data_IF_066899344082
#
_entry.id   IF_066899344082
#
_cell.length_a   1.000
_cell.length_b   1.000
_cell.length_c   1.000
_cell.angle_alpha   90.00
_cell.angle_beta   90.00
_cell.angle_gamma   90.00
#
_symmetry.space_group_name_H-M   'P 1'
#
loop_
_entity.id
_entity.type
_entity.pdbx_description
1 polymer ?
#
# COMPACT_ATOMS: atom_id res chain seq x y z
N UNK A 1 4.31 6.29 -10.71
CA UNK A 1 3.86 5.21 -9.34
C UNK A 1 5.23 4.81 -9.05
N UNK A 2 5.94 4.87 -7.33
CA UNK A 2 6.82 4.28 -7.16
C UNK A 2 7.16 2.82 -7.24
N UNK A 3 8.38 2.54 -6.84
CA UNK A 3 9.06 1.16 -6.89
C UNK A 3 7.84 0.14 -5.40
N UNK A 4 7.68 0.94 -4.54
CA UNK A 4 7.18 0.15 -3.16
C UNK A 4 5.58 -0.41 -4.05
N UNK A 5 5.21 0.77 -4.56
CA UNK A 5 3.45 0.69 -5.08
C UNK A 5 3.63 -0.23 -6.24
N UNK A 6 4.47 -0.49 -7.28
CA UNK A 6 4.49 -1.38 -8.18
C UNK A 6 5.47 -2.87 -7.61
N UNK A 7 5.33 -2.91 -6.51
CA UNK A 7 5.49 -4.15 -5.79
C UNK A 7 4.68 -4.70 -5.00
N UNK A 8 3.33 -3.77 -4.22
CA UNK A 8 2.26 -3.96 -3.88
C UNK A 8 1.35 -4.17 -5.16
N UNK A 9 1.29 -3.38 -5.75
CA UNK A 9 0.31 -3.70 -7.10
C UNK A 9 0.75 -5.03 -7.50
N UNK A 10 1.66 -5.53 -8.00
CA UNK A 10 2.43 -7.11 -8.29
C UNK A 10 1.94 -8.05 -7.25
N UNK A 11 2.32 -7.65 -6.27
CA UNK A 11 1.20 -8.81 -4.99
C UNK A 11 0.17 -9.05 -5.25
N UNK A 12 -0.80 -7.26 -5.24
CA UNK A 12 -2.45 -7.77 -5.67
C UNK A 12 -2.68 -8.80 -6.38
N UNK A 13 -2.12 -8.58 -7.91
CA UNK A 13 -2.15 -9.16 -8.88
C UNK A 13 -1.71 -10.63 -9.19
N UNK A 14 -0.71 -10.99 -8.59
CA UNK A 14 -0.02 -12.15 -8.72
C UNK A 14 0.23 -12.79 -7.58
N UNK A 15 -0.37 -12.17 -6.54
CA UNK A 15 -0.02 -13.58 -5.40
C UNK A 15 -1.60 -13.18 -4.61
N UNK A 16 -2.72 -12.56 -4.89
CA UNK A 16 -4.01 -12.34 -4.77
C UNK A 16 -4.65 -12.79 -5.68
N UNK A 17 -4.56 -12.20 -7.06
CA UNK A 17 -5.04 -12.64 -8.43
C UNK A 17 -5.78 -11.69 -8.45
N UNK A 18 -5.96 -10.44 -8.21
CA UNK A 18 -7.19 -9.46 -7.88
C UNK A 18 -6.68 -8.79 -9.01
N UNK A 19 -7.88 -8.22 -9.93
CA UNK A 19 -7.74 -7.02 -10.96
C UNK A 19 -7.81 -5.33 -10.59
N UNK A 20 -6.20 -4.94 -10.81
CA UNK A 20 -5.97 -3.72 -10.36
C UNK A 20 -6.11 -2.23 -11.60
N UNK A 21 -6.20 -1.70 -10.96
CA UNK A 21 -5.77 -0.24 -11.56
C UNK A 21 -4.94 0.81 -10.47
N UNK A 22 -3.26 1.20 -11.11
CA UNK A 22 -2.68 1.68 -10.68
C UNK A 22 -2.73 3.38 -10.67
N UNK A 23 -2.13 4.25 -9.70
CA UNK A 23 -1.31 5.46 -9.85
C UNK A 23 -2.72 6.67 -10.62
N UNK A 24 -3.85 6.58 -10.05
CA UNK A 24 -5.26 7.32 -10.34
C UNK A 24 -4.77 8.60 -9.74
N UNK A 25 -4.94 9.74 -11.14
CA UNK A 25 -4.81 10.62 -10.25
C UNK A 25 -6.28 11.49 -10.31
N UNK A 26 -6.46 12.11 -8.92
CA UNK A 26 -8.27 12.75 -8.60
C UNK A 26 -6.90 14.42 -8.70
N UNK A 27 -8.55 15.20 -8.72
CA UNK A 27 -8.58 16.64 -9.03
C UNK A 27 -7.74 16.99 -8.48
N UNK A 28 -7.20 18.29 -8.58
CA UNK A 28 -5.51 18.95 -7.79
C UNK A 28 -4.91 18.13 -7.69
N UNK A 29 -4.15 18.01 -6.31
CA UNK A 29 -2.82 17.23 -5.44
C UNK A 29 -2.97 16.01 -5.37
N UNK A 30 -4.30 14.96 -5.42
CA UNK A 30 -4.32 14.04 -4.97
C UNK A 30 -3.92 12.95 -5.74
N UNK A 31 -3.91 11.94 -5.71
CA UNK A 31 -3.64 10.52 -6.35
C UNK A 31 -4.36 9.31 -5.30
N UNK A 32 -4.55 8.12 -5.54
CA UNK A 32 -4.89 6.77 -5.19
C UNK A 32 -3.81 5.92 -5.97
N UNK A 33 -3.15 5.24 -5.04
CA UNK A 33 -1.94 4.45 -5.10
C UNK A 33 -2.09 3.67 -6.11
N UNK A 34 -3.80 2.49 -5.86
CA UNK A 34 -4.06 1.45 -6.22
C UNK A 34 -5.38 1.37 -5.93
N UNK A 35 -6.12 0.88 -6.56
CA UNK A 35 -7.71 -0.05 -6.81
C UNK A 35 -7.64 -0.91 -7.16
N UNK A 36 -8.18 -1.72 -6.60
CA UNK A 36 -8.41 -3.79 -6.86
C UNK A 36 -9.83 -4.14 -6.38
N UNK A 37 -9.54 -5.13 -6.95
CA UNK A 37 -11.05 -5.67 -7.23
C UNK A 37 -10.38 -7.20 -6.94
N UNK A 38 -11.19 -7.97 -6.25
CA UNK A 38 -11.39 -9.66 -5.93
C UNK A 38 -12.21 -10.12 -6.84
N UNK A 39 -11.65 -10.38 -8.12
CA UNK A 39 -13.02 -11.57 -8.97
C UNK A 39 -14.00 -12.06 -8.71
N UNK A 40 -13.30 -12.76 -7.26
CA UNK A 40 -14.51 -13.77 -7.02
C UNK A 40 -15.49 -13.51 -5.89
N UNK A 41 -14.64 -12.53 -5.08
CA UNK A 41 -15.97 -12.10 -4.14
C UNK A 41 -16.78 -10.38 -4.63
N UNK A 42 -15.92 -9.68 -5.56
CA UNK A 42 -16.07 -8.30 -5.89
C UNK A 42 -15.91 -7.69 -4.58
N UNK A 43 -15.67 -7.93 -4.19
CA UNK A 43 -14.50 -6.74 -3.19
C UNK A 43 -13.79 -5.78 -3.89
N UNK A 44 -14.25 -4.85 -3.27
CA UNK A 44 -13.31 -3.43 -3.86
C UNK A 44 -12.23 -2.76 -2.96
N UNK A 45 -11.34 -2.57 -2.75
CA UNK A 45 -9.98 -2.21 -2.34
C UNK A 45 -9.76 -0.90 -3.08
N UNK A 46 -9.36 -0.01 -2.22
CA UNK A 46 -8.56 1.17 -2.27
C UNK A 46 -7.27 1.31 -0.88
N UNK A 47 -6.07 0.97 -1.98
CA UNK A 47 -4.83 0.73 -1.68
C UNK A 47 -3.61 1.60 -1.33
N UNK A 48 -3.18 2.16 -0.50
CA UNK A 48 -2.32 3.42 -0.44
C UNK A 48 -0.77 2.64 0.71
N UNK A 49 -0.01 3.38 0.12
CA UNK A 49 1.33 2.89 0.47
C UNK A 49 2.40 4.03 0.81
N UNK A 50 2.38 3.53 2.06
CA UNK A 50 2.99 4.99 3.26
C UNK A 50 4.42 4.15 3.35
N UNK A 51 5.45 3.36 2.70
CA UNK A 51 6.57 2.83 2.86
C UNK A 51 7.51 3.53 2.29
N UNK A 52 8.60 4.11 3.15
CA UNK A 52 9.68 5.06 3.33
C UNK A 52 10.84 3.84 3.20
N UNK A 53 12.05 4.03 2.69
CA UNK A 53 13.38 3.68 2.74
C UNK A 53 14.26 4.18 4.06
N UNK A 54 13.60 5.51 4.81
CA UNK A 54 14.10 5.90 5.83
C UNK A 54 13.54 5.57 6.93
N UNK A 55 14.63 4.94 7.61
CA UNK A 55 14.19 3.85 9.55
C UNK A 55 13.14 4.26 10.51
N UNK A 56 13.86 5.85 10.15
CA UNK A 56 13.23 6.90 11.17
C UNK A 56 11.79 7.01 11.06
N UNK A 57 11.25 6.96 9.81
CA UNK A 57 9.84 7.08 9.57
C UNK A 57 8.94 5.70 9.31
N UNK A 58 9.61 4.38 9.23
CA UNK A 58 9.35 3.53 8.71
C UNK A 58 7.83 2.90 9.47
N UNK A 59 7.17 3.54 10.50
CA UNK A 59 5.84 2.48 11.20
C UNK A 59 5.12 3.88 11.03
N UNK A 60 3.84 3.39 10.74
CA UNK A 60 2.65 3.71 10.72
C UNK A 60 2.16 4.39 12.40
N UNK A 61 1.81 5.62 12.57
CA UNK A 61 1.85 6.08 13.94
C UNK A 61 -0.01 6.36 14.62
N UNK A 62 -0.43 6.59 15.37
CA UNK A 62 -1.62 7.05 15.97
C UNK A 62 -1.02 8.69 16.63
N UNK A 63 0.08 9.41 16.01
CA UNK A 63 -0.01 10.92 16.48
C UNK A 63 -0.96 11.82 15.39
N UNK A 64 -1.37 12.55 16.41
CA UNK A 64 -2.15 13.82 15.48
C UNK A 64 -1.72 14.19 14.27
N UNK A 65 -2.23 13.80 13.49
CA UNK A 65 -1.92 14.77 12.02
C UNK A 65 -2.31 15.97 12.21
N UNK A 66 -1.44 16.84 11.33
CA UNK A 66 -1.53 18.43 11.47
C UNK A 66 -1.49 19.01 9.72
N UNK A 67 -2.51 19.91 9.34
CA UNK A 67 -2.64 20.48 8.31
C UNK A 67 -1.53 21.60 8.09
N UNK A 68 -1.11 21.89 9.30
CA UNK A 68 -0.02 23.11 9.44
C UNK A 68 1.33 22.49 9.44
N UNK A 69 1.59 21.31 10.22
CA UNK A 69 2.95 21.01 10.41
C UNK A 69 3.35 20.34 8.76
N UNK A 70 1.87 19.22 7.96
CA UNK A 70 2.12 18.83 6.65
C UNK A 70 2.97 20.17 5.50
N UNK A 71 2.64 21.98 6.18
CA UNK A 71 2.92 22.10 5.46
C UNK A 71 4.63 23.00 5.75
N UNK A 72 5.19 22.38 6.45
CA UNK A 72 6.28 22.45 7.24
C UNK A 72 7.47 21.35 6.59
N UNK A 73 8.54 21.74 5.68
CA UNK A 73 9.07 20.58 5.11
C UNK A 73 9.79 20.09 6.18
N UNK A 74 10.40 20.35 7.42
CA UNK A 74 10.98 19.40 8.48
C UNK A 74 9.74 18.54 9.11
N UNK A 75 8.71 18.89 8.88
CA UNK A 75 7.79 17.79 9.95
C UNK A 75 6.44 16.72 8.64
N UNK A 76 7.17 17.01 7.51
CA UNK A 76 6.36 16.71 6.68
C UNK A 76 6.07 15.27 6.87
N UNK A 77 7.42 14.42 6.47
CA UNK A 77 7.51 13.03 7.15
C UNK A 77 6.99 12.55 8.27
N UNK A 78 7.32 13.05 8.81
CA UNK A 78 6.51 12.67 10.30
C UNK A 78 4.98 12.71 10.41
N UNK A 79 4.49 14.04 9.07
CA UNK A 79 2.95 13.64 8.98
C UNK A 79 2.36 12.68 8.33
N UNK A 80 3.01 12.67 7.34
CA UNK A 80 3.01 11.06 6.14
C UNK A 80 3.15 9.93 6.90
N UNK A 81 3.18 9.37 7.97
CA UNK A 81 3.50 8.65 8.19
C UNK A 81 1.77 8.36 9.81
N UNK A 82 1.03 9.49 9.88
CA UNK A 82 0.27 9.17 10.67
C UNK A 82 -0.98 8.99 10.05
N UNK A 83 -2.33 7.80 10.81
CA UNK A 83 -3.03 7.08 10.42
C UNK A 83 -3.84 8.44 10.20
N UNK A 84 -4.20 9.54 10.54
CA UNK A 84 -4.90 10.90 10.34
C UNK A 84 -4.66 11.21 8.62
N UNK A 85 -3.21 11.33 8.23
CA UNK A 85 -2.84 11.90 7.20
C UNK A 85 -3.99 10.67 5.96
N UNK A 86 -3.53 9.45 6.45
CA UNK A 86 -4.10 8.57 5.45
C UNK A 86 -5.86 8.97 5.06
N UNK A 87 -6.66 8.97 6.50
CA UNK A 87 -7.90 8.94 6.56
C UNK A 87 -8.03 10.14 5.73
N UNK A 88 -7.70 11.54 6.36
CA UNK A 88 -8.19 13.14 5.88
C UNK A 88 -7.38 12.89 4.08
N UNK A 89 -6.33 12.40 4.19
CA UNK A 89 -5.88 13.17 2.69
C UNK A 89 -5.78 12.38 1.56
N UNK A 90 -5.84 10.66 1.92
CA UNK A 90 -5.45 9.23 1.25
C UNK A 90 -7.49 9.01 0.97
N UNK A 91 -8.25 9.08 2.55
CA UNK A 91 -9.65 8.38 2.05
C UNK A 91 -10.60 9.16 1.85
N UNK A 92 -10.32 10.00 2.82
CA UNK A 92 -12.33 10.76 3.07
C UNK A 92 -12.05 12.21 2.19
N UNK A 93 -10.95 12.49 1.56
CA UNK A 93 -10.67 14.04 0.97
C UNK A 93 -12.33 13.87 -0.29
N UNK A 94 -12.61 15.40 -0.60
CA UNK A 94 -13.94 14.96 -1.58
C UNK A 94 -13.20 14.40 -3.32
N UNK A 95 -12.17 15.03 -3.41
CA UNK A 95 -11.44 14.43 -4.72
C UNK A 95 -11.44 13.22 -4.62
N UNK A 96 -10.43 13.05 -4.22
CA UNK A 96 -10.22 11.22 -4.10
C UNK A 96 -12.03 10.37 -3.97
N UNK A 97 -12.80 11.08 -3.31
CA UNK A 97 -14.09 10.17 -3.18
C UNK A 97 -15.12 10.42 -4.78
N UNK A 98 -14.77 11.87 -5.27
CA UNK A 98 -15.25 11.88 -6.70
C UNK A 98 -14.75 11.04 -7.20
N UNK A 99 -13.43 10.59 -7.64
CA UNK A 99 -12.57 9.87 -8.37
C UNK A 99 -13.03 7.72 -8.09
N UNK A 100 -13.40 7.77 -6.78
CA UNK A 100 -13.52 6.48 -6.62
C UNK A 100 -14.94 5.95 -7.17
N UNK A 101 -16.03 7.17 -7.38
CA UNK A 101 -17.33 7.08 -7.63
C UNK A 101 -17.19 6.66 -8.98
N UNK A 102 -16.13 7.39 -9.98
CA UNK A 102 -16.37 7.25 -11.57
C UNK A 102 -15.44 5.85 -11.71
N UNK A 103 -15.07 5.32 -11.14
CA UNK A 103 -14.48 3.91 -11.07
C UNK A 103 -15.45 2.86 -10.46
N UNK A 104 -16.81 3.11 -10.24
CA UNK A 104 -17.61 2.03 -9.83
C UNK A 104 -17.66 1.74 -8.29
N UNK A 105 -17.14 2.75 -7.12
CA UNK A 105 -16.70 2.48 -6.01
C UNK A 105 -17.98 3.11 -5.31
N UNK A 106 -18.36 2.10 -4.17
CA UNK A 106 -19.43 2.67 -3.66
C UNK A 106 -18.97 3.24 -2.35
N UNK A 107 -19.85 3.29 -1.32
CA UNK A 107 -19.41 3.71 -0.14
C UNK A 107 -18.91 2.68 0.82
N UNK A 108 -19.56 1.14 0.39
CA UNK A 108 -18.89 0.22 0.63
C UNK A 108 -17.67 -1.06 -0.15
N UNK A 109 -16.46 -0.26 0.86
CA UNK A 109 -15.14 -0.59 0.27
C UNK A 109 -14.18 -0.76 1.29
N UNK A 110 -12.99 -2.05 1.07
CA UNK A 110 -11.74 -2.38 1.87
C UNK A 110 -10.90 -0.82 1.62
N UNK A 111 -10.60 -0.08 3.11
CA UNK A 111 -9.61 0.91 2.81
C UNK A 111 -8.39 -0.01 3.53
N UNK A 112 -7.33 -0.04 2.58
CA UNK A 112 -5.89 -0.20 3.11
C UNK A 112 -4.66 0.60 3.53
N UNK A 113 -4.02 0.17 3.58
CA UNK A 113 -2.89 1.39 4.20
C UNK A 113 -1.83 -0.09 4.46
N UNK A 114 -0.51 0.04 3.63
CA UNK A 114 0.62 -0.49 3.20
C UNK A 114 2.16 0.20 3.81
N UNK A 115 2.20 -0.92 5.02
CA UNK A 115 3.53 0.08 5.74
C UNK A 115 4.58 -1.12 6.37
N UNK A 116 6.18 -0.28 7.13
CA UNK A 116 6.77 -1.82 7.11
C UNK A 116 6.48 -1.64 9.01
N UNK A 117 4.98 -2.17 9.08
CA UNK A 117 4.62 -1.94 10.49
C UNK A 117 3.91 -0.63 10.81
N UNK A 118 3.17 -0.66 12.15
CA UNK A 118 2.88 0.36 13.44
C UNK A 118 2.72 0.22 14.08
N UNK A 119 2.44 0.97 14.96
CA UNK A 119 2.53 0.95 16.59
C UNK A 119 0.96 0.44 17.03
N UNK A 120 0.89 -0.14 18.46
CA UNK A 120 -0.32 -0.66 18.69
C UNK A 120 -1.52 0.18 18.72
N UNK A 121 -1.44 1.45 19.55
CA UNK A 121 -2.18 2.18 18.99
C UNK A 121 -2.26 2.82 17.72
N UNK A 122 -1.86 2.40 16.87
CA UNK A 122 -2.34 3.07 15.44
C UNK A 122 -3.13 1.89 15.08
N UNK A 123 -2.78 0.19 15.34
CA UNK A 123 -3.92 -0.73 15.07
C UNK A 123 -5.14 -0.40 15.25
N UNK A 124 -5.27 -0.04 16.52
CA UNK A 124 -6.52 0.26 17.72
C UNK A 124 -7.27 1.23 16.67
N UNK A 125 -6.69 2.09 16.34
CA UNK A 125 -7.43 3.61 15.82
C UNK A 125 -7.83 3.00 14.25
N UNK A 126 -6.93 2.00 13.67
CA UNK A 126 -7.37 1.44 12.54
C UNK A 126 -8.70 0.80 12.07
N UNK A 127 -8.54 0.02 13.43
CA UNK A 127 -9.21 -1.01 12.62
C UNK A 127 -10.63 -0.60 13.42
N UNK A 128 -11.03 0.53 14.44
CA UNK A 128 -11.92 1.33 14.92
C UNK A 128 -12.61 2.34 13.47
N UNK A 129 -11.36 2.39 12.88
CA UNK A 129 -11.65 3.19 11.59
C UNK A 129 -12.11 2.55 10.26
N UNK A 130 -12.10 1.01 10.12
CA UNK A 130 -12.39 0.45 9.13
C UNK A 130 -11.10 -0.07 7.86
N UNK A 131 -10.00 0.26 8.56
CA UNK A 131 -8.87 0.54 8.27
C UNK A 131 -8.15 -0.85 8.04
N UNK A 132 -7.76 -1.64 6.91
CA UNK A 132 -6.86 -2.88 6.99
C UNK A 132 -5.67 -2.05 6.91
N UNK A 133 -4.30 -2.97 7.68
CA UNK A 133 -3.25 -2.33 8.17
C UNK A 133 -2.52 -3.79 7.12
N UNK A 134 -1.65 -3.48 6.38
CA UNK A 134 -0.51 -4.60 5.68
C UNK A 134 0.66 -4.49 5.88
N UNK A 135 1.04 -5.51 5.82
CA UNK A 135 3.14 -5.55 6.54
C UNK A 135 3.84 -5.25 5.25
N UNK A 136 4.66 -4.38 4.75
CA UNK A 136 5.20 -4.76 3.64
C UNK A 136 6.14 -5.85 3.73
N UNK A 137 6.85 -6.10 4.77
CA UNK A 137 7.35 -7.09 5.10
C UNK A 137 6.90 -8.64 4.53
N UNK A 138 5.53 -8.88 4.70
CA UNK A 138 4.45 -9.88 4.82
C UNK A 138 4.53 -9.86 3.45
N UNK A 139 4.00 -8.83 2.61
CA UNK A 139 4.20 -8.85 1.15
C UNK A 139 5.26 -9.45 0.49
N UNK A 140 6.07 -9.23 0.78
CA UNK A 140 7.44 -9.25 0.13
C UNK A 140 7.89 -11.30 0.36
N UNK A 141 7.30 -11.08 1.52
CA UNK A 141 7.95 -12.99 1.90
C UNK A 141 6.37 -13.83 1.32
N UNK A 142 5.58 -13.29 1.00
CA UNK A 142 4.51 -14.19 0.29
C UNK A 142 4.82 -14.01 -1.36
N UNK A 143 5.15 -12.74 -1.60
CA UNK A 143 5.99 -13.05 -3.25
C UNK A 143 6.78 -14.21 -3.22
N UNK A 144 7.91 -14.08 -2.39
CA UNK A 144 9.03 -15.20 -2.49
C UNK A 144 8.68 -16.44 -2.29
N UNK A 145 7.58 -16.75 -1.58
CA UNK A 145 6.98 -17.97 -1.63
C UNK A 145 6.12 -18.61 -2.66
N UNK A 146 6.07 -17.68 -3.47
CA UNK A 146 5.12 -17.70 -4.31
C UNK A 146 6.00 -18.35 -5.52
N UNK A 147 7.76 -17.44 -5.77
CA UNK A 147 8.48 -17.82 -6.59
C UNK A 147 8.77 -19.07 -6.52
N UNK A 148 8.78 -19.93 -4.99
CA UNK A 148 9.60 -21.15 -4.85
C UNK A 148 8.43 -22.20 -4.90
N UNK A 149 7.23 -22.13 -5.13
CA UNK A 149 6.31 -23.23 -5.66
C UNK A 149 5.58 -22.97 -6.82
N UNK A 150 6.54 -22.09 -7.64
CA UNK A 150 6.04 -21.94 -8.77
C UNK A 150 7.39 -21.55 -9.99
N UNK A 151 7.77 -22.76 -10.41
CA UNK A 151 8.83 -21.94 -11.90
C UNK A 151 8.01 -21.27 -13.35
N UNK A 152 7.03 -20.68 -12.64
CA UNK A 152 6.47 -19.59 -13.83
C UNK A 152 8.08 -18.73 -13.93
N UNK A 153 7.89 -18.17 -15.42
CA UNK A 153 8.97 -16.81 -15.35
C UNK A 153 7.43 -15.70 -15.70
N UNK A 154 8.20 -15.04 -14.69
CA UNK A 154 6.94 -13.68 -14.82
C UNK A 154 7.61 -13.08 -15.68
N UNK A 155 6.81 -12.30 -16.76
CA UNK A 155 6.75 -11.22 -17.74
C UNK A 155 6.51 -9.92 -16.87
N UNK A 156 6.06 -9.99 -15.67
CA UNK A 156 5.63 -8.26 -14.72
C UNK A 156 8.01 -8.21 -14.39
N UNK A 157 8.51 -7.27 -15.13
CA UNK A 157 9.96 -6.76 -14.50
C UNK A 157 9.83 -6.93 -13.31
N UNK A 158 9.11 -6.33 -12.38
CA UNK A 158 9.11 -5.66 -10.59
C UNK A 158 9.17 -7.17 -9.86
N UNK A 159 8.37 -8.54 -10.34
CA UNK A 159 7.77 -9.67 -9.92
C UNK A 159 9.71 -10.26 -10.42
N UNK A 160 9.94 -10.49 -11.64
CA UNK A 160 11.35 -10.86 -12.15
C UNK A 160 12.45 -10.68 -11.09
N UNK A 161 12.33 -8.87 -11.20
CA UNK A 161 13.82 -8.11 -10.25
C UNK A 161 13.74 -9.09 -8.84
N UNK A 162 12.32 -9.28 -8.08
CA UNK A 162 12.76 -10.04 -6.86
C UNK A 162 12.94 -11.30 -6.67
N UNK A 163 12.20 -12.24 -8.23
CA UNK A 163 12.70 -13.09 -7.77
C UNK A 163 14.41 -13.47 -8.77
N UNK A 164 15.00 -12.53 -9.62
CA UNK A 164 16.24 -12.73 -9.46
C UNK A 164 17.48 -12.50 -8.16
N UNK A 165 16.66 -11.18 -7.63
CA UNK A 165 17.34 -11.19 -5.62
C UNK A 165 17.24 -12.46 -5.18
N UNK A 166 15.84 -12.79 -5.12
CA UNK A 166 15.98 -13.85 -4.26
C UNK A 166 16.88 -15.27 -4.48
N UNK A 167 17.19 -15.91 -5.45
CA UNK A 167 17.66 -16.57 -6.25
C UNK A 167 19.38 -16.25 -6.37
N UNK A 168 19.89 -14.93 -5.98
CA UNK A 168 21.28 -14.56 -5.86
C UNK A 168 21.34 -14.66 -4.11
N UNK A 169 20.07 -14.95 -3.51
CA UNK A 169 20.28 -14.50 -1.83
C UNK A 169 20.89 -16.23 -1.56
N UNK A 170 19.98 -17.19 -2.57
CA UNK A 170 20.25 -18.67 -1.98
C UNK A 170 21.40 -18.91 -2.18
N UNK A 171 22.29 -18.79 -3.25
CA UNK A 171 23.50 -19.04 -3.77
C UNK A 171 24.41 -18.75 -2.91
N UNK A 172 24.30 -17.79 -1.58
CA UNK A 172 24.85 -17.18 -0.74
C UNK A 172 24.87 -18.17 0.32
N UNK A 173 24.10 -18.81 0.82
CA UNK A 173 23.99 -19.57 2.16
C UNK A 173 23.33 -18.55 3.47
N UNK A 174 22.80 -17.45 3.13
CA UNK A 174 22.14 -16.86 4.19
C UNK A 174 20.97 -16.48 4.00
N UNK A 175 19.94 -17.82 4.76
CA UNK A 175 18.77 -17.49 4.97
C UNK A 175 18.42 -17.30 6.57
#
# INVERSE_FOLDING_TARGET
>A
METTEKIVEAYVRYVKGWATVPNIKCPGQYEIDLLAIDPVSLDRYHIEVGVSVSGAYSKLTAKPFSQEDLKQRTKMAGQRRTLGYFLERKFNVPEVQHTLRQYGFGDDYGKVIVSWGWTEEAAKQAEKAGVILWDFREIIREIGERFKKTRTYFADDTLRTLQLFAKAMEGRGQG
#
